data_IF_433305281618
#
_entry.id   IF_433305281618
#
_cell.length_a   1.000
_cell.length_b   1.000
_cell.length_c   1.000
_cell.angle_alpha   90.00
_cell.angle_beta   90.00
_cell.angle_gamma   90.00
#
_symmetry.space_group_name_H-M   'P 1'
#
loop_
_entity.id
_entity.type
_entity.pdbx_description
1 polymer ?
#
# COMPACT_ATOMS: atom_id res chain seq x y z
N UNK A 1 -52.06 -54.24 -19.34
CA UNK A 1 -51.02 -53.79 -19.59
C UNK A 1 -50.04 -53.06 -18.22
N UNK A 2 -49.15 -53.68 -17.91
CA UNK A 2 -48.66 -53.21 -16.22
C UNK A 2 -47.05 -52.46 -16.70
N UNK A 3 -47.44 -51.41 -16.43
CA UNK A 3 -46.16 -50.29 -16.86
C UNK A 3 -45.20 -50.40 -15.35
N UNK A 4 -43.96 -50.61 -16.15
CA UNK A 4 -42.93 -50.65 -15.32
C UNK A 4 -42.35 -49.54 -14.78
N UNK A 5 -42.53 -49.30 -13.17
CA UNK A 5 -41.84 -48.21 -12.30
C UNK A 5 -40.39 -48.23 -12.22
N UNK A 6 -39.44 -47.71 -12.88
CA UNK A 6 -37.94 -47.40 -13.15
C UNK A 6 -37.57 -47.78 -11.91
N UNK A 7 -37.16 -48.86 -11.06
CA UNK A 7 -35.81 -48.41 -9.89
C UNK A 7 -35.32 -47.12 -9.35
N UNK A 8 -35.40 -46.62 -8.77
CA UNK A 8 -34.54 -45.45 -8.48
C UNK A 8 -33.80 -46.07 -7.76
N UNK A 9 -32.29 -45.35 -8.06
CA UNK A 9 -30.94 -45.69 -7.53
C UNK A 9 -30.84 -44.83 -6.24
N UNK A 10 -30.93 -45.50 -5.10
CA UNK A 10 -30.72 -45.28 -3.98
C UNK A 10 -28.89 -45.01 -3.80
N UNK A 11 -28.72 -43.70 -3.35
CA UNK A 11 -26.87 -44.21 -3.17
C UNK A 11 -26.65 -44.94 -1.74
N UNK A 12 -25.54 -45.23 -1.88
CA UNK A 12 -24.64 -46.21 -0.59
C UNK A 12 -24.11 -45.47 -0.23
N UNK A 13 -24.21 -45.66 1.33
CA UNK A 13 -23.78 -45.02 2.75
C UNK A 13 -22.26 -44.67 2.39
N UNK A 14 -21.50 -46.00 1.48
CA UNK A 14 -19.98 -45.76 0.72
C UNK A 14 -19.91 -44.74 -0.15
N UNK A 15 -20.68 -44.26 -0.54
CA UNK A 15 -20.31 -43.62 -1.73
C UNK A 15 -20.18 -41.86 -1.55
N UNK A 16 -21.65 -41.78 -0.16
CA UNK A 16 -20.92 -40.56 0.34
C UNK A 16 -20.03 -40.15 1.36
N UNK A 17 -19.70 -41.48 2.03
CA UNK A 17 -18.65 -41.24 2.74
C UNK A 17 -17.50 -40.64 2.11
N UNK A 18 -17.43 -41.56 0.70
CA UNK A 18 -15.85 -41.38 0.24
C UNK A 18 -15.71 -39.86 -0.29
N UNK A 19 -17.09 -39.86 -0.67
CA UNK A 19 -17.17 -37.85 -1.33
C UNK A 19 -16.63 -36.82 -0.23
N UNK A 20 -16.93 -37.09 1.21
CA UNK A 20 -16.90 -36.27 1.99
C UNK A 20 -14.84 -36.46 2.66
N UNK A 21 -14.87 -37.63 2.50
CA UNK A 21 -13.52 -37.48 2.84
C UNK A 21 -12.71 -36.74 1.72
N UNK A 22 -12.80 -36.91 0.63
CA UNK A 22 -12.05 -36.64 -0.71
C UNK A 22 -12.24 -35.05 -0.44
N UNK A 23 -13.61 -34.24 -0.13
CA UNK A 23 -13.81 -32.40 -0.06
C UNK A 23 -13.19 -32.48 0.89
N UNK A 24 -13.12 -33.29 2.40
CA UNK A 24 -12.12 -32.85 3.69
C UNK A 24 -10.55 -32.43 3.34
N UNK A 25 -10.55 -33.79 2.58
CA UNK A 25 -8.70 -33.72 1.96
C UNK A 25 -8.50 -31.77 1.04
N UNK A 26 -9.13 -31.97 0.10
CA UNK A 26 -8.80 -31.08 -0.87
C UNK A 26 -9.34 -29.28 -0.06
N UNK A 27 -10.81 -29.51 1.30
CA UNK A 27 -10.40 -28.22 1.58
C UNK A 27 -9.21 -28.15 2.70
N UNK A 28 -8.64 -29.32 3.23
CA UNK A 28 -7.06 -29.06 4.09
C UNK A 28 -6.14 -28.61 3.31
N UNK A 29 -6.28 -29.12 2.49
CA UNK A 29 -5.23 -28.54 1.69
C UNK A 29 -5.21 -26.88 0.64
N UNK A 30 -6.46 -26.46 0.82
CA UNK A 30 -7.36 -24.84 0.18
C UNK A 30 -6.94 -24.29 0.81
N UNK A 31 -7.09 -24.12 2.01
CA UNK A 31 -7.08 -23.13 3.30
C UNK A 31 -5.77 -22.50 3.42
N UNK A 32 -4.27 -23.38 3.62
CA UNK A 32 -3.20 -22.86 3.50
C UNK A 32 -2.88 -21.82 2.45
N UNK A 33 -3.10 -21.99 1.46
CA UNK A 33 -3.23 -20.85 0.37
C UNK A 33 -3.44 -20.08 0.41
N UNK A 34 -4.77 -19.83 0.65
CA UNK A 34 -5.11 -18.02 0.22
C UNK A 34 -4.54 -17.40 1.26
N UNK A 35 -3.98 -17.96 2.90
CA UNK A 35 -4.13 -16.81 3.77
C UNK A 35 -2.17 -16.11 3.08
N UNK A 36 -1.74 -17.22 3.09
CA UNK A 36 -0.11 -16.27 2.40
C UNK A 36 0.01 -15.74 0.85
N UNK A 37 -1.22 -15.79 0.13
CA UNK A 37 -1.21 -14.94 -1.31
C UNK A 37 -1.55 -13.28 -0.95
N UNK A 38 -1.98 -13.24 0.38
CA UNK A 38 -2.58 -11.83 0.44
C UNK A 38 -1.45 -11.02 0.92
N UNK A 39 -0.92 -11.73 1.94
CA UNK A 39 0.13 -10.85 2.75
C UNK A 39 1.22 -10.12 1.77
N UNK A 40 2.07 -11.29 1.00
CA UNK A 40 2.82 -11.24 -0.31
C UNK A 40 2.58 -10.25 -1.07
N UNK A 41 0.96 -10.02 -1.67
CA UNK A 41 0.76 -8.45 -2.47
C UNK A 41 0.38 -7.64 -1.83
N UNK A 42 0.20 -7.41 -0.90
CA UNK A 42 0.30 -6.62 0.50
C UNK A 42 1.97 -5.71 0.15
N UNK A 43 2.64 -6.62 0.56
CA UNK A 43 4.05 -6.31 0.41
C UNK A 43 4.30 -5.98 -0.76
N UNK A 44 4.29 -6.38 -1.90
CA UNK A 44 4.54 -5.68 -3.43
C UNK A 44 4.01 -4.45 -3.50
N UNK A 45 2.78 -4.53 -2.98
CA UNK A 45 2.16 -3.46 -3.25
C UNK A 45 3.06 -2.17 -2.84
N UNK A 46 3.29 -2.29 -1.59
CA UNK A 46 4.12 -1.23 -0.32
C UNK A 46 5.80 -1.29 -1.12
N UNK A 47 6.11 -1.88 -1.89
CA UNK A 47 7.35 -1.47 -2.59
C UNK A 47 6.81 -0.95 -3.79
N UNK A 48 6.24 -1.06 -4.30
CA UNK A 48 5.77 -0.30 -5.73
C UNK A 48 5.57 1.25 -5.32
N UNK A 49 4.61 1.19 -4.27
CA UNK A 49 3.94 2.49 -4.06
C UNK A 49 5.13 3.30 -2.69
N UNK A 50 6.10 2.77 -2.01
CA UNK A 50 7.33 3.56 -1.60
C UNK A 50 8.06 4.16 -3.22
N UNK A 51 8.25 3.07 -3.92
CA UNK A 51 9.38 3.36 -5.46
C UNK A 51 8.73 4.37 -6.16
N UNK A 52 7.29 4.58 -5.82
CA UNK A 52 6.62 5.92 -7.04
C UNK A 52 6.89 7.16 -6.19
N UNK A 53 6.63 7.07 -5.15
CA UNK A 53 6.22 8.35 -4.00
C UNK A 53 7.84 8.74 -3.98
N UNK A 54 9.21 7.54 -3.44
CA UNK A 54 10.61 8.06 -3.15
C UNK A 54 11.09 8.86 -4.90
N UNK A 55 10.92 8.06 -5.70
CA UNK A 55 11.33 8.66 -6.72
C UNK A 55 10.38 10.01 -7.41
N UNK A 56 9.39 10.60 -6.68
CA UNK A 56 8.73 11.96 -7.37
C UNK A 56 9.22 12.82 -6.25
N UNK A 57 9.65 12.50 -4.81
CA UNK A 57 10.03 12.78 -4.09
C UNK A 57 11.68 13.44 -4.66
N UNK A 58 12.68 12.54 -5.02
CA UNK A 58 13.72 12.83 -5.55
C UNK A 58 13.73 13.63 -6.92
N UNK A 59 12.81 13.49 -8.08
CA UNK A 59 12.55 14.15 -8.85
C UNK A 59 12.10 15.71 -8.25
N UNK A 60 11.38 15.65 -7.52
CA UNK A 60 10.97 17.26 -7.08
C UNK A 60 12.91 17.78 -6.64
N UNK A 61 13.49 17.33 -5.76
CA UNK A 61 14.60 17.90 -5.06
C UNK A 61 15.37 18.12 -6.53
N UNK A 62 15.31 17.44 -7.57
CA UNK A 62 16.48 18.09 -8.35
C UNK A 62 16.09 19.25 -9.28
N UNK A 63 14.06 19.40 -9.18
CA UNK A 63 14.58 20.62 -9.77
C UNK A 63 14.30 21.88 -8.86
N UNK A 64 14.60 21.46 -7.22
CA UNK A 64 14.63 22.45 -6.32
C UNK A 64 15.66 22.52 -5.45
N UNK A 65 16.51 22.67 -6.11
CA UNK A 65 18.08 22.72 -5.26
C UNK A 65 18.35 22.08 -4.22
N UNK A 66 18.38 21.02 -4.27
CA UNK A 66 18.01 19.62 -3.46
C UNK A 66 17.47 20.16 -2.00
N UNK A 67 16.19 20.77 -2.16
CA UNK A 67 15.36 20.84 -1.45
C UNK A 67 14.18 19.46 -1.57
N UNK A 68 14.07 19.21 -0.61
CA UNK A 68 12.88 18.34 -0.32
C UNK A 68 11.44 18.94 -0.71
N UNK A 69 10.45 18.14 -1.04
CA UNK A 69 8.66 18.83 -0.94
C UNK A 69 8.70 18.61 0.64
N UNK A 70 8.15 19.92 1.15
CA UNK A 70 7.92 20.27 2.56
C UNK A 70 9.17 20.67 3.57
N UNK A 71 10.16 20.82 3.03
CA UNK A 71 11.18 21.78 3.34
C UNK A 71 10.69 23.19 3.75
N UNK A 72 11.17 23.93 4.95
CA UNK A 72 10.58 25.04 5.51
C UNK A 72 9.12 25.00 6.03
N UNK A 73 8.10 24.03 6.17
CA UNK A 73 6.93 23.83 6.46
C UNK A 73 6.02 23.86 5.11
N UNK A 74 6.36 23.75 4.04
CA UNK A 74 5.71 24.09 2.93
C UNK A 74 4.86 22.37 2.73
N UNK A 75 3.31 22.78 2.24
CA UNK A 75 2.85 21.42 1.93
C UNK A 75 3.63 20.43 0.75
N UNK A 76 3.98 19.45 1.31
CA UNK A 76 4.75 18.69 0.87
C UNK A 76 3.44 17.68 -0.61
N UNK A 77 2.46 17.63 -0.14
CA UNK A 77 1.64 17.00 -0.45
C UNK A 77 1.06 17.81 -1.92
N UNK A 78 0.82 19.35 -2.01
CA UNK A 78 0.94 19.83 -2.89
C UNK A 78 2.01 20.23 -3.55
N UNK A 79 3.05 20.14 -3.45
CA UNK A 79 4.30 20.30 -4.19
C UNK A 79 4.73 19.13 -4.92
N UNK A 80 3.95 17.97 -4.42
CA UNK A 80 4.15 16.92 -5.16
C UNK A 80 2.96 16.95 -6.51
N UNK A 81 2.05 17.06 -5.95
CA UNK A 81 0.74 16.84 -6.86
C UNK A 81 0.24 18.16 -8.04
N UNK A 82 0.72 19.13 -7.55
CA UNK A 82 0.41 20.55 -8.61
C UNK A 82 1.73 20.79 -9.29
N UNK A 83 1.34 22.16 -10.11
CA UNK A 83 2.98 22.49 -10.50
C UNK A 83 3.70 23.79 -9.31
N UNK A 84 4.53 23.71 -9.63
CA UNK A 84 5.60 24.71 -8.76
C UNK A 84 6.61 25.46 -9.19
N UNK A 85 6.98 26.31 -8.97
CA UNK A 85 8.12 27.41 -9.07
C UNK A 85 9.26 27.07 -8.50
N UNK A 86 10.18 27.78 -8.76
CA UNK A 86 11.86 27.26 -8.18
C UNK A 86 11.92 27.62 -6.94
N UNK A 87 10.85 27.83 -6.44
CA UNK A 87 10.80 28.32 -4.57
C UNK A 87 9.86 27.54 -4.42
N UNK A 88 9.52 26.19 -4.76
CA UNK A 88 8.65 25.35 -4.24
C UNK A 88 6.96 26.23 -4.39
N UNK A 89 6.78 27.23 -4.64
CA UNK A 89 5.41 27.73 -4.38
C UNK A 89 4.44 26.83 -5.46
N UNK A 90 3.51 26.82 -4.91
CA UNK A 90 2.47 25.84 -5.70
C UNK A 90 1.26 26.62 -7.10
N UNK A 91 0.98 25.68 -7.78
CA UNK A 91 -0.22 26.77 -8.10
C UNK A 91 -1.07 25.52 -9.16
N UNK A 92 -2.09 25.35 -9.21
CA UNK A 92 -2.99 24.58 -10.34
C UNK A 92 -2.68 24.36 -11.84
N UNK A 93 -1.94 25.39 -11.78
CA UNK A 93 -2.28 25.82 -13.33
C UNK A 93 -0.38 25.70 -14.17
N UNK A 94 0.06 25.13 -14.79
CA UNK A 94 1.07 25.57 -15.59
C UNK A 94 1.51 27.07 -16.17
N UNK A 95 2.47 27.62 -15.85
CA UNK A 95 2.82 28.97 -16.10
C UNK A 95 4.12 29.29 -16.52
N UNK A 96 4.71 30.62 -16.12
CA UNK A 96 5.97 30.80 -16.87
C UNK A 96 6.81 30.18 -15.58
N UNK A 97 5.77 31.00 -14.74
CA UNK A 97 6.15 30.64 -13.07
C UNK A 97 6.45 29.18 -12.61
N UNK A 98 5.31 29.16 -12.56
CA UNK A 98 4.99 27.54 -11.88
C UNK A 98 4.90 26.44 -13.08
N UNK A 99 6.43 25.78 -13.70
CA UNK A 99 6.15 24.97 -14.88
C UNK A 99 7.05 23.76 -14.48
N UNK A 100 7.54 23.02 -12.93
CA UNK A 100 8.39 22.25 -12.70
C UNK A 100 6.72 21.34 -12.03
N UNK A 101 6.85 19.89 -12.08
CA UNK A 101 5.95 19.11 -11.24
C UNK A 101 4.59 19.03 -12.68
N UNK A 102 3.69 18.79 -12.19
CA UNK A 102 3.11 17.37 -10.97
C UNK A 102 3.66 16.53 -11.10
N UNK A 103 4.31 15.93 -10.20
CA UNK A 103 5.43 14.62 -10.01
C UNK A 103 4.61 13.36 -9.67
N UNK A 104 3.48 13.38 -8.72
CA UNK A 104 2.47 12.67 -8.86
C UNK A 104 0.81 13.10 -9.03
N UNK A 105 -0.28 11.90 -9.21
CA UNK A 105 -1.12 12.51 -9.67
C UNK A 105 -1.96 12.64 -8.11
N UNK A 106 -1.63 11.52 -6.90
CA UNK A 106 -1.89 11.51 -5.62
C UNK A 106 -1.27 10.27 -4.94
N UNK A 107 -1.20 10.62 -3.69
CA UNK A 107 -0.15 9.85 -2.94
C UNK A 107 -1.51 8.70 -2.65
N UNK A 108 -0.43 7.80 -3.37
CA UNK A 108 -1.58 6.41 -3.07
C UNK A 108 -1.77 5.72 -1.44
N UNK A 109 -2.62 5.28 -1.24
CA UNK A 109 -3.32 4.32 -0.19
C UNK A 109 -1.85 3.23 0.31
N UNK A 110 -1.53 3.04 1.58
CA UNK A 110 -0.34 2.66 2.36
C UNK A 110 -1.06 1.04 2.26
N UNK A 111 -0.81 0.45 1.36
CA UNK A 111 -1.81 -1.16 1.23
C UNK A 111 -1.29 -2.42 2.48
N UNK A 112 -0.55 -1.55 3.79
CA UNK A 112 -0.40 -1.86 4.98
C UNK A 112 -0.38 -1.48 5.92
N UNK A 113 -0.62 -2.16 7.19
CA UNK A 113 -1.75 -1.56 8.87
C UNK A 113 -2.40 -1.26 8.21
N UNK A 114 -3.08 -0.95 9.61
CA UNK A 114 -4.94 -0.61 10.05
C UNK A 114 -5.06 0.93 9.95
N UNK A 115 -4.18 1.92 8.81
CA UNK A 115 -4.19 3.43 9.20
C UNK A 115 -5.83 3.26 9.29
N UNK A 116 -6.70 4.49 9.61
CA UNK A 116 -7.58 5.39 9.19
C UNK A 116 -7.73 6.26 7.67
N UNK A 117 -6.52 6.65 7.85
CA UNK A 117 -6.45 7.40 6.67
C UNK A 117 -5.03 6.82 5.47
N UNK A 118 -5.18 5.96 4.93
CA UNK A 118 -4.21 5.52 4.18
C UNK A 118 -3.32 6.08 3.84
N UNK A 119 -4.09 7.32 2.87
CA UNK A 119 -2.95 8.16 1.93
C UNK A 119 -2.71 9.42 2.98
N UNK A 120 -2.89 9.30 3.49
CA UNK A 120 -2.71 10.50 4.25
C UNK A 120 -0.78 10.36 5.11
N UNK A 121 -0.21 11.57 5.04
CA UNK A 121 1.37 11.59 5.44
C UNK A 121 1.46 12.28 6.49
N UNK A 122 2.06 11.44 7.38
CA UNK A 122 2.56 12.67 8.72
C UNK A 122 3.85 12.53 8.64
N UNK A 123 3.82 14.10 8.98
CA UNK A 123 4.90 14.80 9.07
C UNK A 123 5.86 14.83 9.90
N UNK A 124 7.17 14.01 9.96
CA UNK A 124 8.17 14.13 11.47
C UNK A 124 9.42 14.73 10.75
N UNK A 125 9.51 16.20 11.43
CA UNK A 125 10.50 16.62 11.56
C UNK A 125 11.94 16.79 12.22
N UNK A 126 11.51 15.72 13.44
CA UNK A 126 11.97 15.44 14.53
C UNK A 126 13.19 14.44 14.41
N UNK A 127 12.82 13.41 13.80
CA UNK A 127 13.39 11.98 13.88
C UNK A 127 14.18 11.84 12.73
N UNK A 128 15.35 11.51 12.58
CA UNK A 128 16.48 10.99 11.62
C UNK A 128 17.00 10.11 11.40
N UNK A 129 16.64 9.02 11.13
CA UNK A 129 15.15 8.56 10.26
C UNK A 129 13.93 8.72 10.67
N UNK A 130 13.04 9.50 10.16
CA UNK A 130 11.18 9.06 10.32
C UNK A 130 10.96 8.15 11.24
N UNK A 131 10.05 8.37 12.30
CA UNK A 131 9.89 7.62 13.12
C UNK A 131 8.55 6.89 12.92
N UNK A 132 7.87 5.82 12.82
CA UNK A 132 6.57 5.31 13.34
C UNK A 132 5.53 6.00 14.17
N UNK A 133 4.83 6.53 13.86
CA UNK A 133 3.43 6.90 14.86
C UNK A 133 2.30 7.01 14.12
N UNK A 134 1.62 5.73 15.42
CA UNK A 134 0.30 5.26 14.45
C UNK A 134 -0.81 5.60 15.42
N UNK A 135 -0.68 6.91 16.26
CA UNK A 135 -1.32 7.47 16.98
C UNK A 135 -2.72 8.42 16.03
N UNK A 136 -2.00 9.31 14.89
CA UNK A 136 -3.17 10.41 14.27
C UNK A 136 -3.64 9.39 13.08
N UNK A 137 -3.18 7.98 12.63
CA UNK A 137 -4.02 7.55 11.41
C UNK A 137 -3.76 7.67 10.54
N UNK A 138 -2.51 8.10 10.19
CA UNK A 138 -1.79 8.62 8.75
C UNK A 138 -1.10 7.39 8.24
N UNK A 139 -1.24 6.84 6.97
CA UNK A 139 -0.63 5.61 6.35
C UNK A 139 0.39 5.69 6.14
N UNK A 140 1.48 7.00 5.98
CA UNK A 140 2.72 7.44 5.78
C UNK A 140 3.40 8.21 6.57
N UNK A 141 4.93 8.22 6.92
CA UNK A 141 5.88 8.71 7.52
C UNK A 141 6.62 9.50 6.65
N UNK A 142 6.92 11.15 6.51
CA UNK A 142 7.91 11.04 5.95
C UNK A 142 8.53 12.56 6.36
N UNK A 143 9.59 12.19 6.71
CA UNK A 143 11.26 13.56 6.69
C UNK A 143 11.02 14.78 5.64
N UNK A 144 10.82 15.91 5.57
CA UNK A 144 11.38 17.08 4.98
C UNK A 144 12.36 17.48 4.78
N UNK A 145 13.15 16.92 5.83
CA UNK A 145 14.71 17.53 5.82
C UNK A 145 15.55 16.12 5.35
N UNK A 146 15.71 14.88 5.94
CA UNK A 146 16.23 14.13 4.85
C UNK A 146 15.08 13.37 3.83
N UNK A 147 14.64 13.48 3.55
CA UNK A 147 13.64 13.07 2.16
C UNK A 147 12.80 11.60 2.25
N UNK A 148 13.39 11.28 3.76
CA UNK A 148 12.86 9.72 3.57
C UNK A 148 11.52 9.48 4.27
N UNK A 149 10.61 8.56 3.14
CA UNK A 149 9.46 8.24 3.02
C UNK A 149 9.31 6.71 3.26
N UNK A 150 8.49 6.72 4.29
CA UNK A 150 8.30 5.34 4.93
C UNK A 150 6.92 4.92 5.79
N UNK A 151 6.49 3.27 5.89
CA UNK A 151 4.82 3.31 5.96
C UNK A 151 5.35 3.57 7.48
N UNK A 152 3.68 3.71 7.73
CA UNK A 152 3.10 4.17 9.17
C UNK A 152 2.70 3.06 10.07
N UNK A 153 3.62 1.93 9.89
CA UNK A 153 2.98 0.79 10.61
C UNK A 153 4.26 0.06 11.54
N UNK A 154 3.83 -0.17 13.24
CA UNK A 154 4.15 -1.33 13.19
C UNK A 154 4.69 -2.96 12.89
N UNK A 155 3.67 -3.11 11.90
CA UNK A 155 3.52 -4.53 11.59
C UNK A 155 4.69 -4.81 10.92
N UNK A 156 4.93 -6.11 10.76
CA UNK A 156 5.71 -6.66 9.98
C UNK A 156 5.68 -7.54 8.72
N UNK A 157 6.11 -7.86 7.75
CA UNK A 157 6.23 -8.65 6.98
C UNK A 157 6.24 -10.53 7.09
N UNK A 158 5.96 -11.00 6.52
CA UNK A 158 5.47 -13.11 6.47
C UNK A 158 7.47 -13.30 6.94
N UNK A 159 8.28 -12.83 6.45
CA UNK A 159 9.40 -13.01 6.98
C UNK A 159 10.18 -12.17 8.41
N UNK A 160 9.23 -11.42 8.98
CA UNK A 160 9.76 -10.29 10.21
C UNK A 160 10.42 -9.35 9.99
N UNK A 161 9.94 -9.02 8.62
CA UNK A 161 10.66 -7.59 8.66
C UNK A 161 9.89 -6.53 8.36
N UNK A 162 10.07 -5.67 9.02
CA UNK A 162 9.19 -4.15 9.54
C UNK A 162 8.86 -3.17 8.38
N UNK A 163 7.42 -3.65 8.08
CA UNK A 163 7.02 -2.64 6.90
C UNK A 163 7.71 -0.95 6.95
N UNK A 164 8.40 -0.26 7.99
CA UNK A 164 8.48 1.23 7.75
C UNK A 164 10.28 0.97 7.58
N UNK A 165 10.89 -0.07 7.01
CA UNK A 165 12.26 -0.56 7.18
C UNK A 165 12.08 -1.24 5.30
N UNK A 166 11.45 -0.75 5.08
CA UNK A 166 11.32 -1.14 3.31
C UNK A 166 12.55 -0.29 2.30
#
# INVERSE_FOLDING_TARGET
MFALIPKRRAFSLVELVVVIVIIGILAAMAIPRLSRGSAGASSASLAGNLAIVRNAINMYAAEHNNKFPGDGGADMVAQLTTYTSATGATNASKTAVYKFGPYLVAIPPCPVGNAANPSDVLIDTTNSPPTVNTTGGEGWVYNPTTGEFIANTNDTDETGKAYSAY
#
